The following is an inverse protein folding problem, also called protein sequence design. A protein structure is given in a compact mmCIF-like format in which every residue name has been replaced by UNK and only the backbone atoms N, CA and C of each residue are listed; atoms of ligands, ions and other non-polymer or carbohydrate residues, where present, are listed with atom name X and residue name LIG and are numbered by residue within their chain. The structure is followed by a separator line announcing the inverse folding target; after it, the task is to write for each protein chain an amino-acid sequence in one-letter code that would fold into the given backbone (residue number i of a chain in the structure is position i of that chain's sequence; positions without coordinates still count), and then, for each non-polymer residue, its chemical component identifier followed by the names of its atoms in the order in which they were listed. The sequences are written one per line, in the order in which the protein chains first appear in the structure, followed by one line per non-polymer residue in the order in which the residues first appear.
data_IF_500503067089
#
_entry.id   IF_500503067089
#
_cell.length_a   1.000
_cell.length_b   1.000
_cell.length_c   1.000
_cell.angle_alpha   90.00
_cell.angle_beta   90.00
_cell.angle_gamma   90.00
#
_symmetry.space_group_name_H-M   'P 1'
#
loop_
_entity.id
_entity.type
_entity.pdbx_description
1 polymer ?
#
# COMPACT_ATOMS: atom_id res chain seq x y z
N UNK A 1 -6.42 -13.00 40.26
CA UNK A 1 -7.43 -12.47 39.35
C UNK A 1 -7.46 -13.25 38.06
N UNK A 2 -8.89 -13.34 37.69
CA UNK A 2 -9.65 -13.96 36.44
C UNK A 2 -8.80 -12.88 35.45
N UNK A 3 -8.07 -13.99 34.15
CA UNK A 3 -8.19 -13.55 32.98
C UNK A 3 -9.26 -12.55 32.66
N UNK A 4 -9.37 -10.89 31.62
CA UNK A 4 -9.99 -10.85 31.13
C UNK A 4 -10.98 -11.31 29.67
N UNK A 5 -11.74 -12.00 29.51
CA UNK A 5 -12.62 -12.49 28.60
C UNK A 5 -12.61 -11.44 27.37
N UNK A 6 -11.38 -12.24 26.41
CA UNK A 6 -11.40 -11.32 25.13
C UNK A 6 -13.04 -10.73 24.83
N UNK A 7 -13.74 -10.01 24.13
CA UNK A 7 -15.09 -9.61 23.18
C UNK A 7 -15.44 -10.61 22.63
N UNK A 8 -15.57 -11.44 22.31
CA UNK A 8 -15.76 -12.38 21.46
C UNK A 8 -17.13 -12.45 20.43
N UNK A 9 -17.73 -11.14 21.03
CA UNK A 9 -18.49 -10.08 20.21
C UNK A 9 -17.86 -9.20 18.57
N UNK A 10 -16.51 -8.68 18.99
CA UNK A 10 -15.89 -7.53 18.31
C UNK A 10 -14.88 -8.61 17.07
N UNK A 11 -14.95 -10.06 17.70
CA UNK A 11 -13.14 -10.49 17.29
C UNK A 11 -14.46 -11.28 15.49
N UNK A 12 -16.03 -11.80 16.57
CA UNK A 12 -16.70 -13.00 15.69
C UNK A 12 -17.26 -11.21 14.51
N UNK A 13 -17.28 -10.41 14.73
CA UNK A 13 -18.29 -9.20 13.93
C UNK A 13 -16.88 -8.75 12.73
N UNK A 14 -15.93 -8.75 13.05
CA UNK A 14 -14.48 -8.57 12.22
C UNK A 14 -14.33 -9.75 11.18
N UNK A 15 -14.34 -11.07 12.11
CA UNK A 15 -14.34 -12.07 11.09
C UNK A 15 -15.45 -12.39 10.00
N UNK A 16 -16.85 -12.06 10.74
CA UNK A 16 -17.38 -12.08 9.81
C UNK A 16 -17.46 -11.16 8.37
N UNK A 17 -17.63 -9.31 8.86
CA UNK A 17 -17.12 -8.80 7.74
C UNK A 17 -15.94 -9.07 6.54
N UNK A 18 -14.82 -9.61 7.11
CA UNK A 18 -13.66 -10.27 6.57
C UNK A 18 -13.97 -11.65 5.74
N UNK A 19 -14.91 -12.17 6.10
CA UNK A 19 -15.40 -13.52 5.48
C UNK A 19 -16.55 -12.77 4.45
N UNK A 20 -17.26 -12.28 4.73
CA UNK A 20 -18.23 -11.73 3.79
C UNK A 20 -17.17 -11.24 2.48
N UNK A 21 -16.23 -10.10 2.51
CA UNK A 21 -15.73 -9.32 2.05
C UNK A 21 -14.73 -10.12 0.69
N UNK A 22 -14.47 -11.14 1.59
CA UNK A 22 -13.62 -12.47 1.17
C UNK A 22 -14.58 -12.91 0.07
N UNK A 23 -15.71 -13.54 0.00
CA UNK A 23 -16.65 -14.12 -0.33
C UNK A 23 -17.07 -13.27 -1.60
N UNK A 24 -17.38 -11.96 -1.32
CA UNK A 24 -17.75 -11.11 -2.29
C UNK A 24 -16.29 -11.20 -3.06
N UNK A 25 -15.17 -11.24 -2.93
CA UNK A 25 -14.19 -11.11 -3.53
C UNK A 25 -14.18 -12.17 -4.65
N UNK A 26 -13.80 -13.37 -3.93
CA UNK A 26 -14.12 -14.79 -4.58
C UNK A 26 -14.91 -14.85 -5.47
N UNK A 27 -16.31 -14.61 -5.31
CA UNK A 27 -17.77 -14.56 -6.30
C UNK A 27 -17.54 -13.56 -7.37
N UNK A 28 -17.20 -12.52 -7.21
CA UNK A 28 -16.37 -11.93 -8.50
C UNK A 28 -15.53 -12.70 -9.82
N UNK A 29 -14.69 -12.89 -8.97
CA UNK A 29 -13.44 -13.66 -9.81
C UNK A 29 -14.26 -14.88 -10.20
N UNK A 30 -14.96 -15.44 -9.75
CA UNK A 30 -15.85 -16.46 -10.06
C UNK A 30 -17.03 -15.95 -11.14
N UNK A 31 -17.69 -15.37 -11.24
CA UNK A 31 -18.61 -14.11 -12.27
C UNK A 31 -17.74 -13.91 -13.54
N UNK A 32 -16.24 -13.88 -13.15
CA UNK A 32 -15.72 -13.44 -14.26
C UNK A 32 -15.06 -14.57 -15.42
N UNK A 33 -14.82 -15.43 -14.32
CA UNK A 33 -14.79 -16.89 -14.82
C UNK A 33 -15.67 -18.00 -15.80
N UNK A 34 -17.01 -17.17 -15.37
CA UNK A 34 -18.04 -17.73 -15.94
C UNK A 34 -18.72 -17.09 -17.03
N UNK A 35 -18.05 -15.65 -16.79
CA UNK A 35 -18.67 -14.82 -18.24
C UNK A 35 -17.44 -14.93 -19.20
N UNK A 36 -16.22 -15.41 -19.05
CA UNK A 36 -15.27 -15.73 -19.88
C UNK A 36 -15.86 -17.50 -20.60
N UNK A 37 -15.60 -16.98 -22.04
CA UNK A 37 -15.37 -18.18 -22.78
C UNK A 37 -14.12 -19.07 -22.45
N UNK A 38 -13.91 -20.01 -21.97
CA UNK A 38 -13.28 -20.71 -20.61
C UNK A 38 -12.26 -20.90 -22.28
N UNK A 39 -12.77 -21.24 -23.49
CA UNK A 39 -12.08 -21.43 -24.67
C UNK A 39 -11.01 -20.99 -25.10
N UNK A 40 -11.50 -19.59 -24.83
CA UNK A 40 -11.21 -18.37 -25.67
C UNK A 40 -10.43 -17.99 -24.43
N UNK A 41 -10.34 -17.94 -23.44
CA UNK A 41 -9.55 -17.44 -22.42
C UNK A 41 -8.18 -18.32 -22.51
N UNK A 42 -8.39 -19.70 -22.63
CA UNK A 42 -7.24 -20.31 -22.66
C UNK A 42 -6.09 -20.57 -23.75
N UNK A 43 -7.05 -20.57 -24.65
CA UNK A 43 -6.48 -19.93 -26.30
C UNK A 43 -5.82 -18.70 -26.24
N UNK A 44 -5.70 -17.53 -25.32
CA UNK A 44 -5.46 -16.62 -24.78
C UNK A 44 -3.92 -16.64 -24.10
N UNK A 45 -4.21 -17.37 -23.14
CA UNK A 45 -3.21 -17.58 -22.02
C UNK A 45 -2.58 -18.68 -22.83
N UNK A 46 -2.45 -19.09 -23.49
CA UNK A 46 -1.61 -20.06 -24.22
C UNK A 46 -0.91 -19.41 -24.98
N UNK A 47 -1.19 -18.74 -25.78
CA UNK A 47 -0.60 -17.48 -26.94
C UNK A 47 0.46 -16.52 -26.26
N UNK A 48 0.70 -16.23 -24.54
CA UNK A 48 1.68 -15.74 -24.32
C UNK A 48 3.19 -16.69 -24.55
N UNK A 49 3.56 -16.21 -25.11
CA UNK A 49 5.01 -16.05 -25.08
C UNK A 49 5.90 -15.72 -23.91
N UNK A 50 6.57 -16.77 -22.96
CA UNK A 50 7.03 -16.66 -22.10
C UNK A 50 8.37 -15.71 -21.61
N UNK A 51 9.00 -15.12 -22.96
CA UNK A 51 9.97 -14.00 -22.69
C UNK A 51 9.08 -12.92 -22.52
N UNK A 52 7.64 -12.74 -23.35
CA UNK A 52 7.00 -11.62 -22.76
C UNK A 52 6.52 -11.50 -21.39
N UNK A 53 6.42 -12.36 -20.60
CA UNK A 53 6.60 -12.28 -18.71
C UNK A 53 7.34 -11.30 -18.58
N UNK A 54 9.19 -11.48 -18.66
CA UNK A 54 9.44 -11.31 -18.45
C UNK A 54 9.79 -9.41 -18.24
N UNK A 55 9.01 -8.86 -19.09
CA UNK A 55 8.94 -7.29 -18.85
C UNK A 55 7.89 -6.79 -18.01
N UNK A 56 6.64 -7.52 -17.72
CA UNK A 56 5.87 -7.10 -16.60
C UNK A 56 6.81 -7.59 -15.30
N UNK A 57 7.49 -9.00 -14.97
CA UNK A 57 8.88 -9.13 -13.65
C UNK A 57 9.26 -8.03 -13.53
N UNK A 58 10.20 -7.52 -14.65
CA UNK A 58 11.51 -6.33 -14.99
C UNK A 58 10.90 -4.99 -14.29
N UNK A 59 9.72 -4.60 -15.02
CA UNK A 59 8.77 -3.45 -14.30
C UNK A 59 8.81 -3.46 -13.13
N UNK A 60 8.12 -4.65 -12.96
CA UNK A 60 7.56 -4.80 -11.03
C UNK A 60 8.62 -4.28 -9.97
N UNK A 61 10.10 -4.89 -10.24
CA UNK A 61 11.14 -4.97 -9.55
C UNK A 61 11.58 -3.88 -9.34
N UNK A 62 11.49 -2.84 -10.97
CA UNK A 62 11.70 -1.47 -11.14
C UNK A 62 11.21 -0.61 -10.15
N UNK A 63 9.38 -1.11 -10.71
CA UNK A 63 8.98 -0.13 -9.63
C UNK A 63 8.85 -0.48 -7.66
N UNK A 64 9.68 -1.31 -7.21
CA UNK A 64 9.43 -1.39 -5.98
C UNK A 64 10.75 -1.19 -5.86
N UNK A 65 11.88 -1.02 -6.32
CA UNK A 65 13.23 -0.18 -6.59
C UNK A 65 13.02 0.62 -6.81
N UNK A 66 12.16 2.39 -7.75
CA UNK A 66 11.94 3.41 -7.29
C UNK A 66 11.22 3.71 -5.99
N UNK A 67 10.49 2.69 -5.69
CA UNK A 67 9.60 3.53 -4.35
C UNK A 67 10.58 3.43 -3.38
N UNK A 68 11.37 2.33 -3.30
CA UNK A 68 12.23 2.11 -2.26
C UNK A 68 13.24 3.35 -1.93
N UNK A 69 14.09 3.60 -3.28
CA UNK A 69 14.57 4.62 -3.59
C UNK A 69 13.85 6.33 -2.65
N UNK A 70 12.32 6.19 -3.19
CA UNK A 70 11.49 7.68 -2.50
C UNK A 70 11.62 7.87 -1.02
N UNK A 71 11.53 5.94 -0.77
CA UNK A 71 11.36 6.03 0.99
C UNK A 71 13.02 6.73 1.57
N UNK A 72 13.86 6.10 0.79
CA UNK A 72 15.47 6.79 1.04
C UNK A 72 15.86 8.13 1.20
N UNK A 73 15.12 8.87 -0.14
CA UNK A 73 15.59 10.22 0.19
C UNK A 73 14.83 10.71 1.25
N UNK A 74 13.35 10.64 1.09
CA UNK A 74 12.74 10.97 2.30
C UNK A 74 13.47 11.05 3.85
N UNK A 75 13.99 9.79 3.81
CA UNK A 75 14.58 9.39 5.15
C UNK A 75 15.92 10.28 5.90
N UNK A 76 16.75 10.12 4.30
CA UNK A 76 17.76 11.12 4.27
C UNK A 76 17.53 12.82 4.65
N UNK A 77 16.99 13.05 3.84
CA UNK A 77 16.08 14.31 4.18
C UNK A 77 15.12 14.46 5.55
N UNK A 78 15.06 13.59 6.28
CA UNK A 78 14.35 13.96 7.65
C UNK A 78 15.68 13.49 8.59
N UNK A 79 17.29 12.90 8.40
CA UNK A 79 18.05 12.50 8.81
C UNK A 79 18.17 11.21 9.38
N UNK A 80 17.66 10.38 9.05
CA UNK A 80 17.76 9.13 8.63
C UNK A 80 18.52 8.54 7.71
N UNK A 81 19.90 7.77 8.27
CA UNK A 81 20.55 7.23 6.92
C UNK A 81 20.42 5.58 7.10
N UNK A 82 19.41 5.20 5.93
CA UNK A 82 19.72 3.22 6.12
C UNK A 82 20.06 2.88 4.51
N UNK A 83 20.79 1.63 4.40
CA UNK A 83 21.29 1.48 3.48
C UNK A 83 20.16 0.98 2.45
N UNK A 84 20.22 1.43 1.26
CA UNK A 84 19.11 1.12 0.01
C UNK A 84 18.31 -0.33 0.17
N UNK A 85 19.36 -1.25 0.39
CA UNK A 85 18.93 -2.68 0.78
C UNK A 85 18.00 -2.88 1.82
N UNK A 86 18.23 -2.05 3.10
CA UNK A 86 17.44 -1.95 3.99
C UNK A 86 15.60 -1.57 3.79
N UNK A 87 15.65 -0.40 2.97
CA UNK A 87 14.83 0.24 2.34
C UNK A 87 13.71 -0.70 1.39
N UNK A 88 14.51 -1.24 0.73
CA UNK A 88 14.18 -2.67 -0.41
C UNK A 88 13.10 -3.77 0.76
N UNK A 89 13.69 -3.91 1.73
CA UNK A 89 13.35 -5.21 2.02
C UNK A 89 12.06 -4.35 2.61
N UNK A 90 12.05 -3.43 3.68
CA UNK A 90 11.02 -2.88 4.41
C UNK A 90 9.68 -2.12 3.02
N UNK A 91 10.22 -1.91 1.96
CA UNK A 91 9.03 -1.63 0.98
C UNK A 91 8.83 -2.99 0.92
N UNK A 92 9.23 -4.01 0.40
CA UNK A 92 8.49 -5.45 -0.07
C UNK A 92 7.37 -5.58 0.92
N UNK A 93 8.01 -5.71 2.17
CA UNK A 93 7.60 -6.48 3.21
C UNK A 93 6.18 -5.66 3.74
N UNK A 94 6.18 -4.38 3.67
CA UNK A 94 4.96 -3.70 4.50
C UNK A 94 3.92 -3.45 3.49
N UNK A 95 4.24 -3.35 1.98
CA UNK A 95 3.34 -3.44 1.30
C UNK A 95 2.75 -4.61 0.93
N UNK A 96 3.13 -6.13 0.68
CA UNK A 96 2.89 -7.28 1.00
C UNK A 96 1.92 -7.57 1.74
N UNK A 97 2.43 -7.12 3.42
CA UNK A 97 1.01 -7.15 4.04
C UNK A 97 -0.06 -6.09 4.08
N UNK A 98 0.18 -4.55 3.14
CA UNK A 98 -1.03 -3.78 2.64
C UNK A 98 -1.95 -5.05 2.07
N UNK A 99 -1.41 -5.29 1.03
CA UNK A 99 -2.29 -6.15 -0.31
C UNK A 99 -2.91 -7.14 0.77
N UNK A 100 -2.74 -8.07 1.82
CA UNK A 100 -2.96 -9.38 2.02
C UNK A 100 -3.89 -8.99 2.90
N UNK A 101 -3.84 -7.69 3.77
CA UNK A 101 -4.49 -7.37 5.15
C UNK A 101 -5.56 -6.23 4.86
N UNK A 102 -6.98 -6.27 4.73
CA UNK A 102 -7.75 -5.45 4.30
C UNK A 102 -7.82 -4.27 5.50
N UNK A 103 -6.91 -3.49 5.29
CA UNK A 103 -6.67 -1.96 6.57
C UNK A 103 -6.61 -0.96 6.05
N UNK A 104 -6.90 -0.02 4.80
CA UNK A 104 -6.87 1.02 4.59
C UNK A 104 -5.33 1.52 4.41
N UNK A 105 -4.77 0.35 4.28
CA UNK A 105 -2.84 0.81 4.48
C UNK A 105 -2.30 0.78 6.04
N UNK A 106 -3.59 0.87 6.39
CA UNK A 106 -2.92 0.41 7.80
C UNK A 106 -1.63 -0.61 8.82
N UNK A 107 -1.88 -1.77 7.90
CA UNK A 107 -1.24 -2.90 8.26
C UNK A 107 0.16 -2.57 7.55
N UNK A 108 0.34 -2.64 6.41
CA UNK A 108 1.26 -1.96 5.64
C UNK A 108 2.34 -1.25 6.57
N UNK A 109 1.42 -0.25 6.87
CA UNK A 109 2.17 0.94 8.09
C UNK A 109 2.44 0.73 9.51
N UNK A 110 1.92 -0.13 10.18
CA UNK A 110 2.43 -0.64 11.68
C UNK A 110 3.46 -1.93 11.43
N UNK A 111 3.38 -2.24 10.07
CA UNK A 111 4.51 -3.73 9.49
C UNK A 111 6.13 -2.51 9.18
N UNK A 112 5.85 -1.49 8.79
CA UNK A 112 6.82 -0.08 8.59
C UNK A 112 7.35 0.30 9.45
N UNK A 113 5.82 0.32 10.90
CA UNK A 113 6.92 0.95 12.26
C UNK A 113 7.57 0.36 12.84
N UNK A 114 7.10 -0.96 13.13
CA UNK A 114 8.08 -1.96 13.51
C UNK A 114 9.08 -2.59 13.11
N UNK A 115 9.51 -2.64 11.60
CA UNK A 115 10.58 -2.38 10.53
C UNK A 115 11.24 -1.53 10.92
N UNK A 116 11.60 -0.58 11.14
CA UNK A 116 11.71 0.95 11.59
C UNK A 116 12.33 0.62 12.87
N UNK A 117 11.90 0.49 13.73
CA UNK A 117 11.72 0.38 15.16
C UNK A 117 12.98 -0.01 15.76
N UNK A 118 13.47 -1.64 14.80
CA UNK A 118 14.19 -2.45 14.75
C UNK A 118 15.39 -1.74 14.23
N UNK A 119 15.73 -0.72 13.22
CA UNK A 119 16.44 0.13 12.74
C UNK A 119 16.37 1.06 13.58
N UNK A 120 16.50 1.35 15.20
CA UNK A 120 16.76 2.68 16.10
C UNK A 120 16.09 3.45 15.48
N UNK A 121 15.37 3.86 14.61
CA UNK A 121 14.79 5.04 13.72
C UNK A 121 13.59 5.36 15.02
N UNK A 122 13.20 6.82 15.82
CA UNK A 122 12.79 7.22 16.78
C UNK A 122 10.90 6.80 15.87
N UNK A 123 10.32 6.83 16.84
CA UNK A 123 8.46 6.51 16.36
C UNK A 123 7.87 7.67 15.39
N UNK A 124 8.33 9.18 15.89
CA UNK A 124 7.82 10.09 15.20
C UNK A 124 8.70 10.25 13.81
N UNK A 125 9.91 10.00 13.92
CA UNK A 125 10.91 10.25 12.30
C UNK A 125 10.03 9.03 11.68
N UNK A 126 9.98 7.99 11.95
CA UNK A 126 9.32 6.61 11.17
C UNK A 126 7.98 7.05 10.87
N UNK A 127 7.28 7.70 11.41
CA UNK A 127 5.28 8.12 11.55
C UNK A 127 5.63 9.08 10.32
N UNK A 128 6.59 10.19 9.64
CA UNK A 128 7.09 11.24 9.13
C UNK A 128 7.61 10.64 7.72
N UNK A 129 8.11 10.01 7.81
CA UNK A 129 8.63 9.33 7.01
C UNK A 129 7.27 8.66 6.11
N UNK A 130 6.66 7.54 6.56
CA UNK A 130 5.66 7.16 6.23
C UNK A 130 4.85 8.02 5.83
N UNK A 131 4.42 9.00 6.40
CA UNK A 131 3.28 9.90 5.91
C UNK A 131 3.84 11.06 4.93
N UNK A 132 4.73 11.72 4.48
CA UNK A 132 5.33 11.92 3.58
C UNK A 132 5.26 10.86 2.10
N UNK A 133 5.70 10.26 2.54
CA UNK A 133 5.53 8.73 1.61
C UNK A 133 4.05 8.62 1.04
N UNK A 134 2.99 8.33 1.94
CA UNK A 134 1.42 8.09 1.77
C UNK A 134 1.41 9.69 0.89
N UNK A 135 1.51 10.51 1.29
CA UNK A 135 1.05 11.76 0.55
C UNK A 135 1.67 11.94 -0.85
N UNK A 136 3.31 12.07 -1.05
CA UNK A 136 3.87 11.79 -2.29
C UNK A 136 3.06 10.71 -3.12
N UNK A 137 2.54 9.39 -2.92
CA UNK A 137 2.37 8.23 -3.54
C UNK A 137 0.58 8.69 -4.02
N UNK A 138 -0.10 9.46 -2.87
CA UNK A 138 -1.68 9.26 -3.36
C UNK A 138 -1.70 10.96 -4.16
N UNK A 139 -0.86 11.82 -4.20
CA UNK A 139 -0.98 13.11 -4.87
C UNK A 139 -0.16 12.93 -6.14
N UNK A 140 0.56 12.26 -6.18
CA UNK A 140 1.08 11.51 -7.92
C UNK A 140 -0.46 10.77 -7.87
N UNK A 141 -0.84 9.55 -7.52
CA UNK A 141 -1.97 8.86 -7.76
C UNK A 141 -3.13 9.53 -8.27
N UNK A 142 -3.30 10.73 -7.53
CA UNK A 142 -4.65 11.80 -8.27
C UNK A 142 -4.26 12.07 -9.54
N UNK A 143 -2.77 13.11 -9.55
CA UNK A 143 -2.78 13.31 -10.86
C UNK A 143 -2.90 12.03 -12.25
N UNK A 144 -3.02 10.79 -12.16
CA UNK A 144 -2.40 10.30 -12.95
C UNK A 144 -4.40 9.82 -13.21
N UNK A 145 -4.68 9.64 -11.93
CA UNK A 145 -6.39 9.45 -12.06
C UNK A 145 -7.04 10.48 -12.89
N UNK A 146 -6.86 12.14 -12.43
CA UNK A 146 -7.47 12.89 -13.27
C UNK A 146 -6.85 12.95 -14.67
N UNK A 147 -5.40 12.46 -15.02
CA UNK A 147 -5.91 12.51 -16.60
C UNK A 147 -6.32 11.28 -17.28
N UNK A 148 -6.77 10.19 -16.63
CA UNK A 148 -7.12 9.11 -17.30
C UNK A 148 -9.01 9.65 -16.98
N UNK A 149 -9.24 9.90 -15.92
CA UNK A 149 -10.25 10.53 -15.93
C UNK A 149 -10.97 11.92 -17.44
N UNK A 150 -9.90 13.02 -17.36
CA UNK A 150 -9.93 14.10 -18.57
C UNK A 150 -10.14 13.30 -19.95
N UNK A 151 -8.97 12.36 -20.11
CA UNK A 151 -9.03 11.13 -21.50
C UNK A 151 -10.48 10.21 -21.62
N UNK A 152 -11.26 10.38 -20.36
CA UNK A 152 -12.73 9.34 -20.78
C UNK A 152 -13.98 10.22 -20.61
N UNK A 153 -13.47 11.53 -19.85
CA UNK A 153 -14.89 12.49 -20.67
C UNK A 153 -14.32 12.94 -22.29
N UNK A 154 -13.09 13.22 -22.43
CA UNK A 154 -13.17 13.84 -23.99
C UNK A 154 -13.38 12.76 -25.02
N UNK A 155 -13.46 11.66 -24.60
CA UNK A 155 -13.95 10.60 -25.36
C UNK A 155 -15.24 10.07 -25.34
N UNK A 156 -16.28 10.74 -24.56
CA UNK A 156 -17.82 10.53 -24.17
C UNK A 156 -18.35 9.05 -24.11
N UNK A 157 -16.77 8.07 -23.47
CA UNK A 157 -17.32 6.52 -23.36
C UNK A 157 -17.84 5.86 -22.23
N UNK A 158 -18.70 7.10 -21.51
CA UNK A 158 -19.34 6.52 -20.18
C UNK A 158 -20.95 7.06 -19.87
N UNK A 159 -21.69 5.96 -19.56
CA UNK A 159 -22.62 6.24 -19.06
C UNK A 159 -23.25 7.39 -18.16
N UNK A 160 -23.78 8.40 -18.19
CA UNK A 160 -23.92 9.40 -17.12
C UNK A 160 -23.78 9.33 -15.58
N UNK A 161 -24.72 7.94 -15.01
CA UNK A 161 -23.91 7.70 -13.42
C UNK A 161 -23.20 7.42 -12.98
N UNK A 162 -22.35 6.58 -14.06
CA UNK A 162 -20.86 6.10 -13.75
C UNK A 162 -20.07 7.49 -13.67
N UNK A 163 -20.29 8.62 -14.95
CA UNK A 163 -19.13 9.72 -14.72
C UNK A 163 -19.39 10.01 -13.68
N UNK A 164 -20.52 10.69 -13.04
CA UNK A 164 -21.24 11.24 -11.84
C UNK A 164 -20.56 10.55 -10.67
N UNK A 165 -20.58 9.25 -10.31
CA UNK A 165 -19.94 8.78 -9.40
C UNK A 165 -18.53 8.69 -9.30
N UNK A 166 -17.70 8.39 -10.62
CA UNK A 166 -16.44 8.85 -10.45
C UNK A 166 -15.75 10.16 -10.08
N UNK A 167 -16.38 11.65 -10.68
CA UNK A 167 -16.60 12.34 -10.17
C UNK A 167 -16.43 13.13 -8.89
N UNK A 168 -17.69 12.25 -8.18
CA UNK A 168 -17.63 12.60 -6.60
C UNK A 168 -16.26 12.45 -6.07
N UNK A 169 -16.46 10.26 -6.44
CA UNK A 169 -14.80 9.78 -5.69
C UNK A 169 -13.62 10.47 -5.72
N UNK A 170 -13.39 11.48 -7.03
CA UNK A 170 -12.60 11.90 -6.98
C UNK A 170 -12.11 12.97 -6.91
N UNK A 171 -13.67 14.00 -6.39
CA UNK A 171 -13.90 15.44 -5.75
C UNK A 171 -13.85 14.95 -4.15
N UNK A 172 -14.01 14.00 -3.83
CA UNK A 172 -13.37 13.34 -2.07
C UNK A 172 -11.72 12.77 -2.04
N UNK A 173 -11.46 12.40 -3.09
CA UNK A 173 -10.07 12.19 -2.69
C UNK A 173 -9.16 13.38 -2.85
N UNK A 174 -9.57 14.20 -3.90
CA UNK A 174 -8.99 15.88 -3.88
C UNK A 174 -9.04 16.08 -3.00
N UNK A 175 -10.26 16.64 -2.52
CA UNK A 175 -10.56 17.36 -1.40
C UNK A 175 -9.79 16.72 -0.10
N UNK A 176 -9.39 15.53 0.18
CA UNK A 176 -8.87 14.70 1.44
C UNK A 176 -7.14 15.90 1.10
N UNK A 177 -6.81 15.35 -0.20
CA UNK A 177 -5.67 15.67 -0.05
C UNK A 177 -5.39 17.15 -0.26
N UNK A 178 -6.55 18.07 -0.42
CA UNK A 178 -6.34 19.54 -0.37
C UNK A 178 -6.23 19.90 1.27
N UNK A 179 -6.76 19.16 1.99
CA UNK A 179 -6.82 19.14 2.91
C UNK A 179 -5.71 19.13 3.81
N UNK A 180 -4.78 17.50 3.02
CA UNK A 180 -3.24 17.26 3.95
C UNK A 180 -2.67 18.58 3.89
N UNK A 181 -2.43 19.23 2.35
CA UNK A 181 -1.73 20.20 1.68
C UNK A 181 -1.55 21.65 3.11
N UNK A 182 -3.23 21.50 3.27
CA UNK A 182 -3.55 22.98 4.29
C UNK A 182 -2.92 21.79 5.61
N UNK A 183 -2.63 20.89 6.25
CA UNK A 183 -2.79 20.57 7.25
C UNK A 183 -0.99 20.72 7.50
N UNK A 184 -0.04 20.48 6.17
CA UNK A 184 1.29 20.64 6.14
C UNK A 184 1.15 22.37 5.79
N UNK A 185 1.08 23.13 5.64
CA UNK A 185 0.98 24.59 5.69
C UNK A 185 0.55 24.94 6.92
N UNK A 186 -0.06 24.90 7.34
CA UNK A 186 -1.49 25.54 8.52
C UNK A 186 -0.72 24.69 9.72
N UNK A 187 0.27 25.59 10.67
CA UNK A 187 0.79 25.21 11.82
C UNK A 187 -0.37 24.90 13.39
N UNK A 188 -1.53 25.66 13.08
CA UNK A 188 -2.73 25.55 13.97
C UNK A 188 -3.38 25.03 13.55
N UNK A 189 -4.06 24.64 12.53
CA UNK A 189 -4.79 24.03 11.88
C UNK A 189 -4.08 21.88 12.20
N UNK A 190 -3.14 22.42 12.17
CA UNK A 190 -2.45 20.63 11.93
C UNK A 190 -2.22 20.29 13.85
N UNK A 191 -2.17 21.26 14.73
CA UNK A 191 -1.80 21.36 16.01
C UNK A 191 -3.29 20.20 16.37
N UNK A 192 -4.42 21.76 16.07
CA UNK A 192 -5.15 21.07 16.03
C UNK A 192 -6.30 19.90 15.98
N UNK A 193 -5.64 19.05 14.55
CA UNK A 193 -6.52 18.18 14.18
C UNK A 193 -5.45 17.27 14.72
N UNK A 194 -4.20 17.52 14.48
CA UNK A 194 -3.44 16.23 15.39
C UNK A 194 -3.90 16.06 17.02
N UNK A 195 -4.18 17.09 17.79
CA UNK A 195 -4.37 17.11 19.32
C UNK A 195 -5.80 16.07 18.99
N UNK A 196 -7.04 16.47 18.18
CA UNK A 196 -8.02 15.99 18.15
C UNK A 196 -7.74 14.32 17.80
N UNK A 197 -7.32 13.91 16.51
CA UNK A 197 -7.06 12.23 15.85
C UNK A 197 -6.15 11.57 17.38
N UNK A 198 -5.27 11.87 18.12
CA UNK A 198 -4.53 11.74 19.02
C UNK A 198 -5.27 11.25 20.72
N UNK A 199 -6.19 12.47 21.28
CA UNK A 199 -7.56 12.56 21.70
C UNK A 199 -8.67 11.31 21.54
N UNK A 200 -9.00 11.33 20.17
CA UNK A 200 -9.93 10.30 20.33
C UNK A 200 -9.46 9.09 19.54
N UNK A 201 -8.31 8.99 19.02
CA UNK A 201 -7.42 7.92 19.25
C UNK A 201 -7.03 7.43 20.72
N UNK A 202 -7.03 8.04 21.37
CA UNK A 202 -6.64 7.73 23.28
C UNK A 202 -7.63 7.53 23.57
N UNK A 203 -8.96 7.48 23.49
CA UNK A 203 -10.11 7.69 23.95
C UNK A 203 -10.85 6.11 23.66
N UNK A 204 -10.67 5.74 21.76
CA UNK A 204 -10.97 4.31 21.17
C UNK A 204 -10.17 3.36 21.78
N UNK A 205 -8.75 3.88 21.88
CA UNK A 205 -8.51 2.56 22.48
C UNK A 205 -8.33 1.90 23.88
N UNK A 206 -8.43 3.38 24.92
CA UNK A 206 -8.67 2.79 26.12
C UNK A 206 -9.74 2.10 26.70
N UNK A 207 -10.86 2.54 25.33
CA UNK A 207 -12.68 1.73 25.68
C UNK A 207 -12.14 0.05 25.00
N UNK A 208 -11.06 -0.04 24.16
CA UNK A 208 -10.74 -1.25 23.20
C UNK A 208 -9.99 -2.39 23.58
N UNK A 209 -8.47 -1.61 24.40
CA UNK A 209 -7.47 -2.32 24.57
C UNK A 209 -6.47 -1.37 26.01
N UNK A 210 -7.08 -1.24 26.81
CA UNK A 210 -6.94 -0.52 28.27
C UNK A 210 -5.43 -0.33 28.73
N UNK A 211 -4.91 -1.78 28.15
CA UNK A 211 -3.48 -2.13 28.95
C UNK A 211 -2.35 -1.49 27.82
N UNK A 212 -2.52 -1.05 26.61
CA UNK A 212 -1.81 -0.72 25.48
C UNK A 212 -2.06 0.51 25.17
N UNK A 213 -2.84 1.59 26.36
CA UNK A 213 -3.13 2.93 25.59
C UNK A 213 -1.61 3.65 26.26
N UNK A 214 -1.04 4.08 25.22
CA UNK A 214 0.27 5.36 25.19
C UNK A 214 0.02 6.11 26.61
N UNK A 215 0.53 6.57 27.32
CA UNK A 215 0.91 7.56 28.29
C UNK A 215 0.60 8.64 27.95
N UNK A 216 -0.42 10.13 28.09
CA UNK A 216 -0.05 11.11 27.76
C UNK A 216 1.04 12.08 27.04
N UNK A 217 2.04 11.65 28.18
CA UNK A 217 3.45 12.18 28.06
C UNK A 217 4.17 11.60 26.42
N UNK A 218 4.24 10.30 26.22
CA UNK A 218 4.12 9.25 25.12
C UNK A 218 3.37 10.00 24.01
N UNK A 219 2.34 10.24 24.29
CA UNK A 219 1.69 11.19 22.68
C UNK A 219 1.68 12.93 22.33
N UNK A 220 2.53 13.29 24.00
CA UNK A 220 3.19 14.95 22.99
C UNK A 220 4.71 14.38 22.87
N UNK A 221 4.93 13.91 23.64
CA UNK A 221 6.44 13.70 22.39
C UNK A 221 6.30 13.10 21.25
N UNK A 222 5.63 12.43 20.66
CA UNK A 222 5.14 12.02 19.26
C UNK A 222 4.92 13.21 18.53
N UNK A 223 3.72 13.80 19.19
CA UNK A 223 3.26 15.25 18.31
C UNK A 223 4.19 16.07 18.29
N UNK A 224 4.96 16.19 19.16
CA UNK A 224 6.96 17.21 18.89
C UNK A 224 7.39 17.13 17.92
N UNK A 225 7.62 15.46 18.12
CA UNK A 225 8.97 14.98 17.11
C UNK A 225 8.14 14.92 15.62
N UNK A 226 6.93 14.80 15.28
CA UNK A 226 6.15 14.69 14.45
C UNK A 226 6.30 16.02 13.32
N UNK A 227 5.88 17.37 14.30
CA UNK A 227 5.85 18.46 13.91
C UNK A 227 7.30 19.19 13.85
N UNK A 228 8.52 18.76 14.47
CA UNK A 228 9.63 18.96 14.41
C UNK A 228 10.49 18.37 13.07
N UNK A 229 9.90 17.27 12.82
CA UNK A 229 10.52 16.40 11.59
C UNK A 229 9.95 17.05 10.35
N UNK A 230 8.21 17.76 10.74
CA UNK A 230 7.85 18.26 8.92
C UNK A 230 8.31 19.73 9.14
N UNK A 231 8.48 20.60 10.19
CA UNK A 231 9.24 21.82 10.11
C UNK A 231 10.93 21.21 9.45
N UNK A 232 11.50 20.92 9.56
CA UNK A 232 12.84 20.31 9.26
C UNK A 232 12.48 19.84 7.44
N UNK A 233 11.42 19.12 7.15
CA UNK A 233 11.01 18.49 5.95
C UNK A 233 10.65 20.14 5.15
N UNK A 234 9.68 21.06 5.75
CA UNK A 234 9.56 21.74 5.02
C UNK A 234 10.67 22.75 4.80
N UNK A 235 11.82 23.02 5.31
CA UNK A 235 12.83 23.47 5.39
C UNK A 235 13.94 23.42 4.71
N UNK A 236 13.57 21.82 3.72
CA UNK A 236 14.56 21.51 2.85
C UNK A 236 13.69 20.97 1.40
N UNK A 237 12.72 21.24 1.51
CA UNK A 237 11.41 21.23 0.32
C UNK A 237 12.18 20.84 -1.15
N UNK A 238 13.29 21.93 -1.36
CA UNK A 238 14.39 20.87 -2.61
C UNK A 238 14.86 19.45 -2.94
N UNK A 239 15.20 19.35 -0.93
CA UNK A 239 15.55 17.58 -1.26
C UNK A 239 14.38 16.66 -1.33
N UNK A 240 12.96 17.14 -1.48
CA UNK A 240 11.39 16.39 -1.97
C UNK A 240 11.26 16.38 -3.27
N UNK A 241 12.51 16.93 -4.13
CA UNK A 241 11.79 16.87 -5.49
C UNK A 241 12.65 15.65 -6.57
N UNK A 242 13.77 14.50 -5.52
CA UNK A 242 14.10 13.69 -5.75
C UNK A 242 13.52 12.60 -5.46
N UNK A 243 12.66 12.46 -3.97
CA UNK A 243 11.42 11.22 -3.91
C UNK A 243 10.46 11.83 -4.55
N UNK A 244 10.08 12.70 -4.64
CA UNK A 244 9.14 12.74 -5.80
C UNK A 244 9.04 12.10 -7.15
N UNK A 245 10.16 12.75 -7.74
CA UNK A 245 10.29 11.93 -9.31
C UNK A 245 10.52 10.40 -8.98
N UNK A 246 11.16 10.07 -8.12
CA UNK A 246 11.05 8.63 -7.58
C UNK A 246 9.58 7.83 -7.58
N UNK A 247 9.14 8.66 -7.02
CA UNK A 247 7.33 8.11 -7.11
C UNK A 247 6.58 8.29 -8.29
N UNK A 248 6.87 9.64 -9.14
CA UNK A 248 6.27 9.44 -10.41
C UNK A 248 6.92 8.42 -11.31
N UNK A 249 8.05 7.95 -11.10
CA UNK A 249 9.01 6.95 -12.06
C UNK A 249 7.99 5.21 -11.58
N UNK A 250 7.98 4.97 -10.36
CA UNK A 250 7.35 4.43 -9.50
C UNK A 250 5.51 4.03 -10.10
N UNK A 251 4.95 5.24 -10.18
CA UNK A 251 3.23 5.13 -10.99
C UNK A 251 3.40 5.02 -12.73
N UNK A 252 4.22 5.42 -13.20
CA UNK A 252 4.86 5.33 -14.77
C UNK A 252 5.27 3.93 -14.60
N UNK A 253 5.95 3.33 -14.18
CA UNK A 253 6.67 1.64 -14.22
C UNK A 253 4.87 1.05 -13.98
N UNK A 254 4.97 1.41 -12.47
CA UNK A 254 3.03 0.48 -12.64
C UNK A 254 1.94 0.39 -13.48
N UNK A 255 1.88 1.36 -14.44
CA UNK A 255 1.14 1.57 -15.63
C UNK A 255 2.26 1.16 -16.81
N UNK A 256 2.88 0.92 -16.87
CA UNK A 256 3.47 -0.32 -17.88
C UNK A 256 3.65 -1.23 -17.96
N UNK A 257 3.97 -1.84 -16.66
CA UNK A 257 3.35 -3.14 -15.89
C UNK A 257 2.28 -3.60 -17.00
N UNK A 258 0.95 -2.94 -16.51
CA UNK A 258 -0.25 -3.33 -17.17
C UNK A 258 -0.37 -3.31 -18.82
N UNK A 259 0.20 -2.01 -19.61
CA UNK A 259 0.90 -1.93 -20.53
C UNK A 259 1.21 -3.35 -21.78
N UNK A 260 2.28 -3.59 -20.60
CA UNK A 260 3.19 -5.02 -20.86
C UNK A 260 2.22 -6.24 -20.82
N UNK A 261 1.61 -6.71 -20.13
CA UNK A 261 0.75 -7.29 -19.91
C UNK A 261 -0.54 -7.55 -21.19
N UNK A 262 -0.81 -6.04 -21.22
CA UNK A 262 -1.61 -6.34 -22.58
C UNK A 262 -0.71 -6.95 -24.14
N UNK A 263 0.64 -6.54 -23.84
CA UNK A 263 1.54 -6.90 -25.15
C UNK A 263 1.96 -8.24 -24.58
N UNK A 264 1.64 -8.79 -23.57
CA UNK A 264 1.80 -10.25 -23.23
C UNK A 264 0.71 -11.17 -24.01
N UNK A 265 -0.01 -10.64 -23.88
CA UNK A 265 -1.27 -11.57 -24.45
C UNK A 265 -1.81 -11.03 -26.31
N UNK A 266 -0.53 -10.44 -26.81
CA UNK A 266 -0.57 -9.63 -28.52
C UNK A 266 -2.06 -9.22 -28.51
N UNK A 267 -2.17 -8.46 -27.73
CA UNK A 267 -3.48 -7.11 -27.70
C UNK A 267 -2.53 -5.51 -28.09
N UNK A 268 -2.40 -5.50 -28.96
CA UNK A 268 -1.87 -3.72 -29.15
C UNK A 268 -2.75 -2.72 -28.59
N UNK A 269 -2.81 -2.34 -27.50
CA UNK A 269 -3.55 -1.05 -26.49
C UNK A 269 -2.91 0.01 -26.57
N UNK A 270 -3.80 1.34 -27.09
CA UNK A 270 -3.26 2.54 -26.52
C UNK A 270 -3.07 3.21 -25.25
N UNK A 271 -1.62 3.60 -24.65
CA UNK A 271 -1.29 4.06 -23.59
C UNK A 271 -2.51 4.85 -23.03
N UNK A 272 -3.06 5.59 -23.46
CA UNK A 272 -4.15 6.41 -23.04
C UNK A 272 -5.82 5.29 -22.35
N UNK A 273 -5.78 4.26 -23.50
CA UNK A 273 -6.57 3.35 -22.45
C UNK A 273 -6.31 3.05 -21.08
N UNK A 274 -5.10 1.90 -21.48
CA UNK A 274 -4.42 1.63 -20.14
C UNK A 274 -4.70 2.56 -18.94
N UNK A 275 -4.51 3.67 -19.34
CA UNK A 275 -4.35 4.49 -17.90
C UNK A 275 -5.70 5.03 -17.61
N UNK A 276 -6.63 5.12 -18.55
CA UNK A 276 -8.08 4.99 -18.10
C UNK A 276 -8.36 3.75 -17.05
N UNK A 277 -8.48 2.48 -17.90
CA UNK A 277 -8.76 1.13 -17.18
C UNK A 277 -8.10 1.17 -16.21
N UNK A 278 -6.78 1.21 -15.84
CA UNK A 278 -6.00 1.61 -14.21
C UNK A 278 -6.79 2.41 -13.68
N UNK A 279 -6.62 3.99 -14.30
CA UNK A 279 -7.71 4.39 -12.97
C UNK A 279 -8.71 4.29 -12.49
N UNK A 280 -9.81 3.62 -13.25
CA UNK A 280 -11.11 3.09 -12.75
C UNK A 280 -11.16 1.86 -11.56
N UNK A 281 -10.29 1.18 -11.91
CA UNK A 281 -9.82 0.19 -11.16
C UNK A 281 -9.31 0.58 -10.00
N UNK A 282 -8.08 1.77 -9.43
CA UNK A 282 -7.76 1.63 -8.94
C UNK A 282 -9.00 2.61 -7.87
N UNK A 283 -9.68 3.78 -8.18
CA UNK A 283 -10.94 4.36 -7.85
C UNK A 283 -11.79 3.41 -7.08
N UNK A 284 -11.89 2.27 -7.87
CA UNK A 284 -13.02 1.52 -7.17
C UNK A 284 -12.42 0.71 -6.05
N UNK A 285 -11.08 0.04 -6.32
CA UNK A 285 -10.17 -0.57 -5.59
C UNK A 285 -10.53 -0.13 -3.96
N UNK A 286 -9.54 1.23 -3.96
CA UNK A 286 -9.48 2.24 -2.77
C UNK A 286 -10.91 2.36 -2.04
N UNK A 287 -12.13 2.28 -2.85
CA UNK A 287 -13.43 2.57 -1.98
C UNK A 287 -14.28 0.93 -1.10
N UNK A 288 -13.48 -0.08 -2.46
CA UNK A 288 -13.76 -1.24 -1.31
C UNK A 288 -13.03 -1.79 -0.11
N UNK A 289 -13.71 -2.41 0.42
CA UNK A 289 -13.59 -2.87 1.82
C UNK A 289 -12.94 -4.42 1.72
N UNK A 290 -12.52 -4.77 0.42
CA UNK A 290 -11.88 -6.15 0.10
C UNK A 290 -10.83 -6.54 0.15
N UNK A 291 -9.70 -7.48 0.58
CA UNK A 291 -8.25 -7.38 0.99
C UNK A 291 -7.72 -6.93 -0.60
N UNK A 292 -6.97 -6.45 -0.55
CA UNK A 292 -5.83 -6.07 -2.20
C UNK A 292 -6.84 -5.36 -2.86
N UNK A 293 -8.55 -5.38 -2.78
CA UNK A 293 -9.28 -4.94 -3.48
C UNK A 293 -9.63 -6.38 -4.47
N UNK A 294 -9.56 -7.64 -4.40
CA UNK A 294 -9.53 -8.87 -4.86
C UNK A 294 -10.92 -9.08 -5.32
N UNK A 295 -10.82 -9.60 -7.14
CA UNK A 295 -12.35 -9.35 -7.52
C UNK A 295 -12.77 -7.87 -7.89
N UNK A 296 -12.50 -6.95 -6.57
CA UNK A 296 -13.18 -5.51 -7.18
C UNK A 296 -12.39 -4.76 -8.02
N UNK A 297 -10.97 -4.79 -8.26
CA UNK A 297 -10.66 -4.44 -9.14
C UNK A 297 -10.13 -5.03 -10.59
N UNK A 298 -10.10 -6.55 -10.77
CA UNK A 298 -10.17 -7.24 -11.75
C UNK A 298 -10.90 -7.18 -12.75
N UNK A 299 -12.41 -6.96 -11.71
CA UNK A 299 -13.73 -6.83 -12.66
C UNK A 299 -14.12 -4.95 -13.08
N UNK A 300 -13.35 -4.32 -12.53
CA UNK A 300 -13.77 -3.04 -12.63
C UNK A 300 -12.53 -2.87 -14.11
N UNK A 301 -10.95 -3.20 -13.43
CA UNK A 301 -10.23 -2.51 -14.97
C UNK A 301 -11.21 -3.25 -16.33
N UNK A 302 -11.48 -4.74 -16.02
CA UNK A 302 -11.80 -5.51 -17.31
C UNK A 302 -13.09 -4.86 -17.90
N UNK A 303 -14.29 -4.11 -16.79
CA UNK A 303 -15.25 -3.75 -17.53
C UNK A 303 -15.01 -2.31 -17.64
N UNK A 304 -14.20 -1.66 -17.57
CA UNK A 304 -13.53 -0.24 -18.18
C UNK A 304 -12.82 -0.62 -19.50
N UNK A 305 -12.29 -1.83 -19.43
CA UNK A 305 -11.53 -1.88 -20.95
C UNK A 305 -12.45 -2.39 -22.47
N UNK A 306 -13.64 -3.27 -21.35
CA UNK A 306 -14.55 -3.35 -22.60
C UNK A 306 -15.21 -2.88 -23.22
N UNK A 307 -15.59 -1.55 -21.99
CA UNK A 307 -16.33 0.13 -22.25
C UNK A 307 -15.71 0.43 -23.27
N UNK A 308 -14.46 0.33 -23.48
CA UNK A 308 -13.41 1.09 -24.45
C UNK A 308 -13.34 0.57 -25.73
N UNK A 309 -14.29 -0.35 -25.83
CA UNK A 309 -14.52 -1.26 -27.09
C UNK A 309 -12.96 -2.80 -27.12
N UNK A 310 -12.51 -2.91 -25.62
CA UNK A 310 -11.18 -3.81 -26.11
C UNK A 310 -12.27 -5.22 -25.50
N UNK A 311 -11.76 -6.33 -26.20
CA UNK A 311 -12.36 -7.72 -26.27
C UNK A 311 -11.92 -8.25 -24.89
N UNK A 312 -12.92 -9.13 -24.54
CA UNK A 312 -13.14 -9.22 -22.67
C UNK A 312 -12.27 -10.19 -22.10
N UNK A 313 -11.95 -11.40 -22.82
CA UNK A 313 -10.47 -12.15 -23.00
C UNK A 313 -9.17 -11.82 -22.99
N UNK A 314 -8.87 -10.82 -24.20
CA UNK A 314 -7.66 -10.18 -23.68
C UNK A 314 -7.63 -9.45 -22.80
N UNK A 315 -8.86 -8.72 -22.01
CA UNK A 315 -8.88 -7.88 -21.07
C UNK A 315 -8.61 -8.31 -19.92
N UNK A 316 -9.35 -9.33 -19.86
CA UNK A 316 -9.35 -10.29 -18.43
C UNK A 316 -8.02 -10.84 -18.34
N UNK A 317 -7.02 -11.32 -19.42
CA UNK A 317 -6.15 -12.47 -19.09
C UNK A 317 -4.72 -11.00 -18.73
N UNK A 318 -4.98 -9.95 -19.44
CA UNK A 318 -3.83 -9.00 -18.79
C UNK A 318 -4.32 -8.71 -17.82
N UNK A 319 -5.31 -7.74 -17.40
CA UNK A 319 -5.18 -7.41 -15.98
C UNK A 319 -5.27 -8.86 -14.64
N UNK A 320 -5.18 -9.67 -15.09
CA UNK A 320 -4.88 -10.96 -14.87
C UNK A 320 -3.07 -11.13 -14.13
N UNK A 321 -2.67 -11.03 -15.72
CA UNK A 321 -1.27 -11.22 -15.79
C UNK A 321 -0.25 -10.02 -14.75
N UNK A 322 -1.15 -8.40 -14.66
CA UNK A 322 -0.72 -7.24 -14.34
C UNK A 322 -0.87 -7.53 -12.88
N UNK A 323 -2.11 -8.32 -12.15
CA UNK A 323 -2.13 -8.72 -10.92
C UNK A 323 -1.07 -9.34 -9.95
N UNK A 324 -0.88 -10.66 -10.96
CA UNK A 324 0.28 -12.01 -11.29
C UNK A 324 1.25 -10.96 -10.39
N UNK A 325 1.92 -10.37 -11.96
CA UNK A 325 3.21 -9.64 -11.46
C UNK A 325 3.71 -8.62 -10.45
N UNK A 326 2.73 -7.91 -10.29
CA UNK A 326 2.71 -6.56 -9.20
C UNK A 326 1.94 -6.91 -7.63
N UNK A 327 1.17 -8.23 -7.59
CA UNK A 327 0.88 -8.52 -6.30
C UNK A 327 1.46 -9.82 -5.88
N UNK A 328 1.63 -10.84 -6.78
CA UNK A 328 2.34 -12.18 -6.32
C UNK A 328 3.76 -12.22 -6.64
N UNK A 329 4.06 -11.66 -7.09
CA UNK A 329 5.31 -11.65 -7.32
C UNK A 329 6.30 -11.08 -6.42
N UNK A 330 5.75 -9.66 -5.90
CA UNK A 330 6.37 -9.34 -4.49
C UNK A 330 5.55 -9.99 -2.90
N UNK A 331 4.96 -10.40 -3.47
CA UNK A 331 4.37 -11.75 -2.23
C UNK A 331 5.39 -12.49 -1.98
N UNK A 332 5.76 -13.68 -3.31
CA UNK A 332 7.22 -14.32 -3.26
C UNK A 332 8.45 -13.73 -2.68
N UNK A 333 8.97 -12.84 -3.28
CA UNK A 333 10.03 -12.09 -2.72
C UNK A 333 10.06 -11.55 -1.64
N UNK A 334 8.78 -11.20 -1.23
CA UNK A 334 8.80 -10.32 0.70
C UNK A 334 9.33 -12.02 1.56
N UNK A 335 8.69 -13.04 1.20
CA UNK A 335 8.39 -14.60 1.74
C UNK A 335 10.06 -14.85 1.96
N UNK A 336 11.02 -14.47 0.93
CA UNK A 336 12.34 -14.75 1.05
C UNK A 336 13.00 -13.22 2.26
N UNK A 337 12.52 -12.35 2.42
CA UNK A 337 13.04 -11.75 3.08
C UNK A 337 12.24 -11.88 4.54
N UNK A 338 11.49 -12.41 4.41
CA UNK A 338 10.51 -12.38 6.01
C UNK A 338 11.45 -13.94 6.60
N UNK A 339 11.92 -15.36 5.74
CA UNK A 339 12.65 -16.16 5.87
C UNK A 339 14.17 -15.12 6.86
N UNK A 340 14.74 -14.49 6.09
CA UNK A 340 16.01 -14.18 7.08
C UNK A 340 15.56 -13.17 8.10
N UNK A 341 14.43 -12.55 8.63
CA UNK A 341 14.41 -11.59 9.34
C UNK A 341 13.71 -12.45 10.91
N UNK A 342 13.31 -13.31 10.38
CA UNK A 342 13.19 -14.89 11.14
C UNK A 342 14.39 -15.64 11.71
N UNK A 343 15.19 -15.96 10.76
CA UNK A 343 16.69 -16.32 11.60
C UNK A 343 17.24 -15.45 12.31
N UNK A 344 16.98 -14.43 11.73
CA UNK A 344 18.03 -13.38 12.59
C UNK A 344 17.29 -12.80 13.75
N UNK A 345 16.13 -12.94 14.52
CA UNK A 345 15.50 -12.67 15.32
C UNK A 345 15.46 -13.78 16.89
N UNK A 346 15.78 -15.32 15.32
CA UNK A 346 15.95 -16.50 16.47
C UNK A 346 17.40 -16.95 17.25
N UNK A 347 18.37 -16.43 16.42
CA UNK A 347 20.15 -16.23 16.26
C UNK A 347 20.11 -14.88 17.79
N UNK A 348 19.18 -13.81 17.58
CA UNK A 348 19.33 -12.87 18.68
C UNK A 348 18.80 -13.26 20.02
N UNK A 349 17.50 -13.89 20.05
CA UNK A 349 17.07 -14.53 20.96
C UNK A 349 18.07 -16.10 21.71
N UNK A 350 18.28 -16.53 20.82
CA UNK A 350 19.78 -17.61 21.41
C UNK A 350 20.75 -16.91 21.91
N UNK A 351 21.17 -15.57 21.40
CA UNK A 351 22.54 -15.47 21.96
C UNK A 351 22.44 -14.85 23.16
N UNK A 352 21.25 -14.19 23.42
CA UNK A 352 20.77 -13.64 25.01
C UNK A 352 20.32 -15.09 26.21
N UNK A 353 19.89 -15.62 25.21
CA UNK A 353 19.63 -17.20 26.47
C UNK A 353 20.92 -17.47 26.66
N UNK A 354 22.18 -17.76 25.92
CA UNK A 354 23.52 -17.78 25.97
C UNK A 354 24.01 -17.09 27.33
N UNK A 355 23.91 -16.03 27.04
CA UNK A 355 25.07 -15.57 27.90
C UNK A 355 24.22 -15.12 29.33
N UNK A 356 22.92 -14.87 29.65
CA UNK A 356 22.12 -15.37 30.69
C UNK A 356 22.71 -16.54 31.46
N UNK A 357 23.29 -17.42 31.01
CA UNK A 357 24.11 -18.76 31.63
C UNK A 357 24.94 -18.34 32.38
N UNK A 358 26.19 -17.87 32.08
CA UNK A 358 27.37 -17.10 32.24
C UNK A 358 27.54 -16.29 33.90
N UNK A 359 26.30 -15.93 33.85
CA UNK A 359 26.12 -14.60 34.95
C UNK A 359 25.47 -14.96 36.01
N UNK A 360 25.82 -16.11 36.59
CA UNK A 360 24.88 -16.93 37.97
C UNK A 360 26.77 -16.73 38.75
N UNK A 361 26.85 -15.58 39.67
CA UNK A 361 27.72 -15.65 40.93
C UNK A 361 27.62 -17.45 41.38
N UNK A 362 28.80 -18.14 41.84
CA UNK A 362 29.37 -18.96 42.59
C UNK A 362 29.15 -18.62 43.83
N UNK A 363 28.15 -19.61 44.56
CA UNK A 363 27.90 -19.47 46.02
C UNK A 363 29.02 -18.99 46.88
N UNK A 364 29.41 -18.32 48.27
CA UNK A 364 30.24 -18.31 48.42
C UNK A 364 30.61 -19.54 49.31
N UNK A 365 32.19 -20.22 49.40
CA UNK A 365 31.98 -21.10 49.68
C UNK A 365 31.86 -21.05 51.24
N UNK A 366 31.82 -22.11 52.19
CA UNK A 366 31.73 -21.67 53.70
C UNK A 366 32.96 -22.56 53.95
#
# INVERSE_FOLDING_TARGET
MPAPRADGRADRRRRIVLAAALTVGVGLILLLGVLADGRKLLHTAAGIHPAMLAAPVLLTLASYAAMSRSYQGIAEAAGCRLSFRTWLRITFVSNTVNYLVTSAGLSGFAVRMYLLSQQRIPAGRAVLISLVQTFLTNFTLLCFVALGFASLVLRQAVPGAALVAASVALALFTGLLAYAVVLIYHRQLRRRTLFFIADTGHRVLRRVVPRWTPGRVRLWRFQHNLNQGLEFLLARKDRMLAPAGWILLDWVLTIAILWAAFRAVNYPIAPGLVLIGFGVGIVLSLVSLVPGGLGVMESAMTAAFVSLSVPFEPALVAVLLFRVAYYVLPLLVSLFFFHGIFLQAAHSVAARSGSARFDTPLPPSI
#
